data_IF_004580145336
#
_entry.id   IF_004580145336
#
_cell.length_a   1.000
_cell.length_b   1.000
_cell.length_c   1.000
_cell.angle_alpha   90.00
_cell.angle_beta   90.00
_cell.angle_gamma   90.00
#
_symmetry.space_group_name_H-M   'P 1'
#
loop_
_entity.id
_entity.type
_entity.pdbx_description
1 polymer ?
#
# COMPACT_ATOMS: atom_id res chain seq x y z
N UNK A 1 -8.69 0.79 1.11
CA UNK A 1 -7.81 2.13 1.08
C UNK A 1 -9.05 2.74 0.77
N UNK A 2 -9.53 4.06 1.41
CA UNK A 2 -10.94 4.95 0.77
C UNK A 2 -9.97 5.70 0.13
N UNK A 3 -10.90 5.51 -1.09
CA UNK A 3 -10.37 6.11 -2.70
C UNK A 3 -10.37 7.50 -2.45
N UNK A 4 -11.38 8.43 -1.37
CA UNK A 4 -11.41 9.71 -1.37
C UNK A 4 -11.22 9.66 0.12
N UNK A 5 -10.40 11.24 0.41
CA UNK A 5 -10.41 11.42 2.05
C UNK A 5 -10.49 13.12 1.63
N UNK A 6 -11.59 13.92 2.24
CA UNK A 6 -12.37 15.20 2.35
C UNK A 6 -11.01 16.08 2.97
N UNK A 7 -11.16 17.60 2.88
CA UNK A 7 -10.75 18.30 3.77
C UNK A 7 -11.05 18.28 5.15
N UNK A 8 -12.09 17.81 5.35
CA UNK A 8 -12.95 17.43 6.62
C UNK A 8 -11.83 16.31 7.33
N UNK A 9 -11.11 15.27 6.56
CA UNK A 9 -10.70 14.18 7.25
C UNK A 9 -9.54 14.63 7.95
N UNK A 10 -9.23 14.04 9.22
CA UNK A 10 -7.74 14.85 9.98
C UNK A 10 -6.89 14.49 9.19
N UNK A 11 -5.37 15.18 10.03
CA UNK A 11 -4.53 15.13 9.60
C UNK A 11 -3.99 13.82 9.16
N UNK A 12 -4.07 12.81 10.64
CA UNK A 12 -3.64 11.71 11.12
C UNK A 12 -4.62 10.83 9.88
N UNK A 13 -6.01 10.88 9.42
CA UNK A 13 -6.14 9.79 8.64
C UNK A 13 -5.58 9.97 6.78
N UNK A 14 -5.68 11.28 6.92
CA UNK A 14 -4.83 11.53 5.69
C UNK A 14 -3.18 11.05 5.56
N UNK A 15 -2.59 11.45 6.71
CA UNK A 15 -0.95 10.66 6.67
C UNK A 15 -1.11 9.28 6.47
N UNK A 16 -1.81 8.74 7.36
CA UNK A 16 -2.17 6.88 7.31
C UNK A 16 -2.35 6.65 6.25
N UNK A 17 -3.39 6.92 5.16
CA UNK A 17 -3.81 6.66 4.02
C UNK A 17 -2.32 6.82 3.18
N UNK A 18 -1.71 7.59 3.12
CA UNK A 18 -0.56 8.46 2.32
C UNK A 18 0.76 7.26 2.55
N UNK A 19 0.83 7.04 3.87
CA UNK A 19 1.71 6.08 4.42
C UNK A 19 1.59 4.99 3.48
N UNK A 20 0.35 4.00 3.94
CA UNK A 20 -0.29 2.88 3.39
C UNK A 20 -0.02 2.76 1.88
N UNK A 21 -0.18 4.02 0.76
CA UNK A 21 -0.43 3.66 -0.25
C UNK A 21 1.42 3.71 -0.71
N UNK A 22 1.66 4.93 -0.16
CA UNK A 22 3.12 4.80 -0.44
C UNK A 22 3.92 3.05 -0.14
N UNK A 23 3.57 2.54 0.81
CA UNK A 23 4.57 1.39 1.57
C UNK A 23 3.91 0.51 0.69
N UNK A 24 2.65 0.22 0.10
CA UNK A 24 1.72 -1.00 -0.81
C UNK A 24 2.26 -0.86 -2.01
N UNK A 25 2.11 0.28 -2.71
CA UNK A 25 2.00 0.37 -4.14
C UNK A 25 2.93 1.16 -4.62
N UNK A 26 3.94 1.92 -3.63
CA UNK A 26 4.84 2.57 -3.85
C UNK A 26 4.04 4.29 -4.29
N UNK A 27 3.14 4.82 -3.94
CA UNK A 27 2.36 5.82 -3.97
C UNK A 27 3.35 7.07 -3.96
N UNK A 28 4.22 7.79 -4.65
CA UNK A 28 4.80 9.21 -3.91
C UNK A 28 5.44 9.14 -3.52
N UNK A 29 6.24 7.46 -3.74
CA UNK A 29 7.74 7.15 -3.16
C UNK A 29 8.67 8.24 -3.62
N UNK A 30 9.11 8.82 -4.42
CA UNK A 30 9.85 10.08 -5.43
C UNK A 30 9.67 11.07 -4.36
N UNK A 31 8.73 11.11 -3.76
CA UNK A 31 8.86 12.71 -2.39
C UNK A 31 9.48 12.62 -1.50
N UNK A 32 9.42 11.38 -1.59
CA UNK A 32 10.78 11.04 0.41
C UNK A 32 12.41 11.15 -0.17
N UNK A 33 12.90 11.41 0.48
CA UNK A 33 14.42 12.06 0.11
C UNK A 33 14.84 10.25 0.19
N UNK A 34 15.84 10.04 -1.04
CA UNK A 34 16.56 9.06 -1.20
C UNK A 34 17.02 8.22 -0.40
N UNK A 35 17.89 8.85 0.38
CA UNK A 35 18.61 8.24 1.65
C UNK A 35 17.81 7.71 2.99
N UNK A 36 16.59 8.95 2.76
CA UNK A 36 15.50 8.52 3.99
C UNK A 36 14.94 7.21 3.76
N UNK A 37 14.36 6.86 2.70
CA UNK A 37 14.16 5.47 2.21
C UNK A 37 14.48 4.67 2.50
N UNK A 38 16.08 4.74 1.66
CA UNK A 38 17.02 3.42 2.06
C UNK A 38 17.28 3.19 3.55
N UNK A 39 17.47 4.48 4.74
CA UNK A 39 17.63 3.99 6.05
C UNK A 39 16.09 3.05 6.49
N UNK A 40 14.87 3.85 6.67
CA UNK A 40 13.89 3.17 6.60
C UNK A 40 14.08 1.68 6.61
N UNK A 41 14.26 1.29 5.13
CA UNK A 41 14.16 -0.21 4.86
C UNK A 41 15.17 -1.04 5.55
N UNK A 42 16.39 -0.24 5.92
CA UNK A 42 17.78 -0.93 6.41
C UNK A 42 17.23 -1.24 7.60
N UNK A 43 16.15 -0.30 8.87
CA UNK A 43 15.90 -0.75 10.34
C UNK A 43 14.52 -1.21 10.19
N UNK A 44 13.45 -1.48 9.00
CA UNK A 44 12.60 -2.11 8.75
C UNK A 44 12.76 -3.18 6.78
N UNK A 45 13.65 -4.24 7.20
CA UNK A 45 13.25 -4.73 6.07
C UNK A 45 12.05 -4.98 5.55
N UNK A 46 11.61 -5.57 4.17
CA UNK A 46 10.23 -6.03 3.75
C UNK A 46 10.23 -7.14 3.87
N UNK A 47 10.78 -8.24 4.04
CA UNK A 47 10.52 -9.65 4.38
C UNK A 47 9.49 -10.41 3.13
N UNK A 48 9.47 -9.72 1.98
CA UNK A 48 8.65 -10.60 1.18
C UNK A 48 7.28 -9.65 1.32
N UNK A 49 6.68 -8.61 1.73
CA UNK A 49 5.88 -7.85 1.74
C UNK A 49 4.45 -7.97 0.72
N UNK A 50 5.11 -7.41 -0.80
CA UNK A 50 4.21 -7.43 -1.62
C UNK A 50 3.57 -8.96 -1.72
N UNK A 51 4.67 -10.06 -1.84
CA UNK A 51 4.14 -11.71 -2.04
C UNK A 51 2.42 -11.34 -1.47
N UNK A 52 3.22 -11.22 -0.11
CA UNK A 52 2.42 -11.77 1.54
C UNK A 52 1.04 -10.98 1.24
N UNK A 53 1.79 -9.65 1.08
CA UNK A 53 -0.07 -8.85 1.36
C UNK A 53 -0.94 -9.19 0.13
N UNK A 54 -0.04 -9.34 -1.32
CA UNK A 54 -0.80 -9.61 -2.22
C UNK A 54 -1.58 -11.23 -2.09
N UNK A 55 -1.26 -12.00 -1.50
CA UNK A 55 -1.83 -13.27 -0.94
C UNK A 55 -3.13 -12.82 0.45
N UNK A 56 -2.60 -12.09 1.48
CA UNK A 56 -3.84 -11.50 2.02
C UNK A 56 -4.80 -11.11 1.07
N UNK A 57 -4.69 -10.21 0.24
CA UNK A 57 -6.08 -9.49 -0.13
C UNK A 57 -6.59 -10.14 -1.51
N UNK A 58 -6.03 -11.75 -1.56
CA UNK A 58 -6.63 -12.71 -2.57
C UNK A 58 -7.65 -13.60 -1.24
N UNK A 59 -7.29 -14.14 -0.18
CA UNK A 59 -7.33 -14.44 0.91
C UNK A 59 -8.86 -13.53 1.37
N UNK A 60 -8.75 -11.99 1.85
CA UNK A 60 -10.06 -11.28 2.06
C UNK A 60 -10.90 -11.11 0.83
N UNK A 61 -10.85 -11.07 -0.48
CA UNK A 61 -11.67 -11.15 -1.34
C UNK A 61 -12.36 -12.01 -2.09
N UNK A 62 -12.09 -13.03 -1.23
CA UNK A 62 -12.54 -14.54 -0.98
C UNK A 62 -13.84 -14.81 -0.38
N UNK A 63 -13.16 -14.57 1.16
CA UNK A 63 -14.18 -14.70 2.33
C UNK A 63 -14.67 -13.01 1.96
N UNK A 64 -14.90 -12.43 1.60
CA UNK A 64 -15.65 -10.91 1.53
C UNK A 64 -16.35 -10.40 0.05
N UNK A 65 -16.56 -11.19 -0.57
CA UNK A 65 -16.49 -10.81 -2.49
C UNK A 65 -17.06 -9.57 -2.60
N UNK A 66 -17.68 -9.09 -1.66
CA UNK A 66 -18.33 -7.63 -1.70
C UNK A 66 -17.63 -6.31 -0.74
N UNK A 67 -16.12 -6.83 -0.80
CA UNK A 67 -15.65 -5.47 0.22
C UNK A 67 -14.84 -4.89 -0.25
N UNK A 68 -14.70 -3.54 -0.52
CA UNK A 68 -13.87 -2.62 -0.97
C UNK A 68 -12.30 -3.53 -1.36
N UNK A 69 -11.74 -4.31 -0.71
CA UNK A 69 -10.41 -5.13 -0.89
C UNK A 69 -10.40 -6.19 -2.37
N UNK A 70 -11.92 -6.41 -2.37
CA UNK A 70 -12.16 -7.13 -3.64
C UNK A 70 -12.34 -6.58 -4.93
N UNK A 71 -13.13 -5.60 -4.71
CA UNK A 71 -13.12 -4.30 -5.77
C UNK A 71 -11.82 -3.89 -5.67
N UNK A 72 -10.59 -3.33 -5.55
CA UNK A 72 -9.15 -2.56 -5.68
C UNK A 72 -8.46 -4.18 -6.18
N UNK A 73 -8.93 -5.19 -5.95
CA UNK A 73 -8.19 -6.62 -6.54
C UNK A 73 -8.63 -6.42 -7.81
N UNK A 74 -9.98 -6.56 -8.49
CA UNK A 74 -10.55 -6.55 -9.71
C UNK A 74 -9.83 -5.21 -10.70
N UNK A 75 -9.65 -3.86 -9.68
CA UNK A 75 -9.58 -2.90 -10.49
C UNK A 75 -7.64 -3.09 -11.03
N UNK A 76 -6.92 -4.01 -10.80
CA UNK A 76 -5.40 -4.32 -10.70
C UNK A 76 -4.42 -4.07 -9.52
N UNK A 77 -5.66 -4.01 -8.19
CA UNK A 77 -4.24 -3.74 -6.88
C UNK A 77 -2.84 -4.75 -7.12
N UNK A 78 -3.17 -6.21 -6.57
CA UNK A 78 -2.25 -7.21 -7.37
C UNK A 78 -0.94 -6.42 -8.12
N UNK A 79 -1.75 -6.18 -9.68
CA UNK A 79 -0.23 -5.16 -10.29
C UNK A 79 0.55 -4.42 -9.78
N UNK A 80 -0.51 -3.44 -9.34
CA UNK A 80 0.27 -2.19 -8.81
C UNK A 80 1.42 -2.65 -7.35
N UNK A 81 0.85 -3.59 -6.41
CA UNK A 81 1.67 -4.01 -5.55
C UNK A 81 2.73 -4.82 -6.14
N UNK A 82 2.88 -5.31 -7.06
CA UNK A 82 4.16 -6.05 -8.08
C UNK A 82 4.97 -5.09 -8.60
N UNK A 83 4.58 -3.73 -8.98
CA UNK A 83 5.48 -2.86 -9.44
C UNK A 83 5.70 -1.77 -8.17
N UNK A 84 5.74 -1.96 -6.97
CA UNK A 84 6.04 -1.42 -5.95
C UNK A 84 7.64 -1.16 -5.92
N UNK A 85 8.25 0.04 -6.17
CA UNK A 85 9.81 0.03 -6.04
C UNK A 85 10.94 -0.11 -5.17
N UNK A 86 9.72 -0.32 -3.97
CA UNK A 86 10.62 -0.29 -2.87
C UNK A 86 11.53 -1.97 -3.21
N UNK A 87 12.97 -2.36 -2.78
CA UNK A 87 13.37 -3.55 -2.40
C UNK A 87 12.81 -4.28 -1.57
N UNK A 88 12.82 -6.31 -1.71
CA UNK A 88 12.32 -6.75 -1.22
C UNK A 88 13.28 -7.80 -0.48
#
# INVERSE_FOLDING_TARGET
MNAHLDEHDSVESRLLQQGAACDVIGARFYRLNKTYRQDVLRQHPRQGFNQQFSQLIAQEAARNPHSRAALLKQLGLPLMIRLNPFSE
#
